data_IF_981176540939
#
_entry.id   IF_981176540939
#
_cell.length_a   1.000
_cell.length_b   1.000
_cell.length_c   1.000
_cell.angle_alpha   90.00
_cell.angle_beta   90.00
_cell.angle_gamma   90.00
#
_symmetry.space_group_name_H-M   'P 1'
#
loop_
_entity.id
_entity.type
_entity.pdbx_description
1 polymer ?
#
# COMPACT_ATOMS: atom_id res chain seq x y z
N UNK A 1 -1.44 4.41 -22.68
CA UNK A 1 -2.23 3.16 -21.65
C UNK A 1 -2.98 4.46 -20.54
N UNK A 2 -4.05 4.48 -20.58
CA UNK A 2 -4.36 5.84 -19.59
C UNK A 2 -4.39 5.19 -17.86
N UNK A 3 -3.46 5.94 -17.06
CA UNK A 3 -2.87 5.74 -15.81
C UNK A 3 -4.12 5.55 -14.68
N UNK A 4 -5.01 6.25 -14.90
CA UNK A 4 -6.24 5.88 -13.56
C UNK A 4 -7.05 4.52 -14.24
N UNK A 5 -6.83 3.85 -15.48
CA UNK A 5 -7.64 3.07 -15.65
C UNK A 5 -6.68 1.34 -14.81
N UNK A 6 -5.58 1.38 -15.08
CA UNK A 6 -4.78 0.82 -14.00
C UNK A 6 -4.95 0.67 -12.70
N UNK A 7 -4.56 1.78 -12.44
CA UNK A 7 -4.82 2.07 -11.12
C UNK A 7 -6.02 1.95 -10.53
N UNK A 8 -6.94 1.93 -10.82
CA UNK A 8 -8.87 1.73 -10.74
C UNK A 8 -8.44 0.17 -10.70
N UNK A 9 -8.36 -0.86 -11.36
CA UNK A 9 -8.18 -2.04 -11.67
C UNK A 9 -7.28 -2.87 -10.40
N UNK A 10 -6.22 -2.31 -10.50
CA UNK A 10 -5.37 -2.73 -9.43
C UNK A 10 -6.13 -2.72 -7.77
N UNK A 11 -6.90 -1.63 -7.68
CA UNK A 11 -7.75 -1.42 -6.56
C UNK A 11 -8.23 -2.31 -5.89
N UNK A 12 -9.47 -2.33 -7.10
CA UNK A 12 -10.41 -3.57 -7.11
C UNK A 12 -9.69 -4.46 -6.93
N UNK A 13 -8.88 -4.95 -7.49
CA UNK A 13 -8.18 -6.60 -6.85
C UNK A 13 -7.33 -6.37 -5.68
N UNK A 14 -7.24 -5.49 -5.53
CA UNK A 14 -6.59 -5.11 -3.88
C UNK A 14 -7.79 -5.36 -2.65
N UNK A 15 -8.89 -4.96 -3.18
CA UNK A 15 -9.99 -4.69 -2.17
C UNK A 15 -10.95 -6.13 -2.52
N UNK A 16 -10.39 -6.76 -3.19
CA UNK A 16 -10.70 -8.70 -3.77
C UNK A 16 -9.99 -9.56 -2.90
N UNK A 17 -8.66 -9.20 -2.90
CA UNK A 17 -7.69 -9.30 -1.59
C UNK A 17 -7.57 -9.39 -0.58
N UNK A 18 -8.11 -8.11 0.30
CA UNK A 18 -8.90 -8.24 1.51
C UNK A 18 -9.94 -8.63 1.92
N UNK A 19 -10.79 -9.17 1.29
CA UNK A 19 -12.13 -9.61 1.11
C UNK A 19 -12.18 -11.35 1.38
N UNK A 20 -10.57 -11.67 0.23
CA UNK A 20 -10.68 -13.13 0.62
C UNK A 20 -9.69 -13.41 2.26
N UNK A 21 -8.63 -12.33 2.25
CA UNK A 21 -8.29 -12.43 4.00
C UNK A 21 -9.05 -12.77 4.96
N UNK A 22 -10.35 -11.94 4.70
CA UNK A 22 -10.80 -11.54 6.28
C UNK A 22 -12.02 -13.09 5.92
N UNK A 23 -12.08 -13.43 5.20
CA UNK A 23 -13.47 -14.28 5.10
C UNK A 23 -13.22 -15.47 4.30
N UNK A 24 -11.65 -16.32 3.54
CA UNK A 24 -11.46 -17.19 2.88
C UNK A 24 -10.51 -17.58 3.86
N UNK A 25 -9.41 -16.84 3.84
CA UNK A 25 -8.13 -17.12 4.82
C UNK A 25 -8.46 -17.16 6.02
N UNK A 26 -9.17 -16.94 7.22
CA UNK A 26 -9.62 -16.85 8.26
C UNK A 26 -9.93 -18.11 8.55
N UNK A 27 -11.10 -18.80 7.41
CA UNK A 27 -11.56 -20.31 7.49
C UNK A 27 -10.65 -21.09 7.38
N UNK A 28 -9.54 -20.98 6.91
CA UNK A 28 -8.21 -22.01 6.84
C UNK A 28 -7.32 -22.19 7.96
N UNK A 29 -7.47 -23.86 8.55
CA UNK A 29 -7.17 -24.19 9.75
C UNK A 29 -5.70 -24.21 9.77
N UNK A 30 -4.90 -24.70 8.74
CA UNK A 30 -4.15 -24.65 8.34
C UNK A 30 -2.63 -23.42 8.12
N UNK A 31 -3.31 -22.01 8.35
CA UNK A 31 -2.43 -20.81 8.55
C UNK A 31 -2.42 -19.95 9.84
N UNK A 32 -1.15 -19.97 10.14
CA UNK A 32 -1.11 -19.13 11.61
C UNK A 32 -1.71 -17.69 11.13
N UNK A 33 -2.67 -17.72 12.56
CA UNK A 33 -2.58 -16.19 12.87
C UNK A 33 -1.91 -14.69 12.22
N UNK A 34 -0.66 -15.32 12.72
CA UNK A 34 -0.10 -13.97 12.20
C UNK A 34 0.44 -13.73 11.13
N UNK A 35 -0.18 -15.21 10.02
CA UNK A 35 0.37 -14.49 8.35
C UNK A 35 -1.02 -14.13 8.10
N UNK A 36 -2.20 -14.02 8.89
CA UNK A 36 -3.15 -13.58 8.07
C UNK A 36 -3.64 -12.50 8.51
N UNK A 37 -3.12 -11.99 9.83
CA UNK A 37 -2.73 -10.51 9.72
C UNK A 37 -1.51 -9.71 8.72
N UNK A 38 -0.47 -10.65 8.78
CA UNK A 38 0.11 -9.66 7.56
C UNK A 38 -0.18 -10.09 6.44
N UNK A 39 -1.47 -10.78 5.70
CA UNK A 39 -2.22 -10.65 4.55
C UNK A 39 -2.74 -9.36 4.59
N UNK A 40 -3.30 -9.26 5.82
CA UNK A 40 -4.52 -8.25 5.97
C UNK A 40 -3.92 -6.88 5.89
N UNK A 41 -2.64 -6.88 6.80
CA UNK A 41 -1.95 -5.34 6.12
C UNK A 41 -1.44 -5.52 5.04
N UNK A 42 -1.02 -6.25 4.05
CA UNK A 42 -0.26 -6.28 2.86
C UNK A 42 -1.92 -5.52 1.93
N UNK A 43 -2.92 -6.04 2.10
CA UNK A 43 -4.70 -5.73 1.43
C UNK A 43 -4.14 -4.27 2.07
N UNK A 44 -4.22 -4.10 3.00
CA UNK A 44 -4.41 -2.64 3.26
C UNK A 44 -3.50 -1.57 2.64
N UNK A 45 -2.28 -2.12 2.22
CA UNK A 45 -1.26 -1.17 1.67
C UNK A 45 -1.56 -0.97 0.36
N UNK A 46 -1.81 -2.16 -0.58
CA UNK A 46 -2.61 -2.12 -1.67
C UNK A 46 -3.07 -1.76 -1.80
N UNK A 47 -4.47 -1.18 -1.39
CA UNK A 47 -6.04 -0.73 -1.18
C UNK A 47 -5.65 1.02 -1.37
N UNK A 48 -5.07 1.52 -0.44
CA UNK A 48 -4.58 2.69 0.15
C UNK A 48 -4.15 3.41 -0.56
N UNK A 49 -2.53 2.79 -1.25
CA UNK A 49 -1.50 3.13 -2.31
C UNK A 49 -2.53 3.37 -3.72
N UNK A 50 -3.50 1.94 -3.97
CA UNK A 50 -4.21 2.32 -5.11
C UNK A 50 -5.13 3.67 -4.90
N UNK A 51 -5.78 3.53 -3.78
CA UNK A 51 -6.45 5.07 -3.65
C UNK A 51 -6.09 6.20 -4.01
N UNK A 52 -4.93 6.24 -2.91
CA UNK A 52 -3.91 7.71 -3.00
C UNK A 52 -3.68 7.93 -4.63
N UNK A 53 -3.00 7.22 -5.40
CA UNK A 53 -2.90 7.05 -6.96
C UNK A 53 -3.51 7.12 -7.85
N UNK A 54 -4.80 7.00 -7.55
CA UNK A 54 -6.22 7.32 -8.02
C UNK A 54 -6.72 8.58 -8.30
N UNK A 55 -6.34 9.31 -6.63
CA UNK A 55 -6.76 10.54 -6.73
C UNK A 55 -5.75 11.22 -7.19
N UNK A 56 -4.35 11.00 -7.54
CA UNK A 56 -2.92 11.73 -8.12
C UNK A 56 -3.40 11.54 -9.28
N UNK A 57 -3.77 10.43 -10.17
CA UNK A 57 -3.88 10.33 -11.70
C UNK A 57 -4.92 11.39 -11.98
N UNK A 58 -6.39 11.30 -11.33
CA UNK A 58 -7.25 12.41 -11.77
C UNK A 58 -6.95 13.63 -11.56
N UNK A 59 -5.39 14.36 -10.66
CA UNK A 59 -5.22 15.80 -11.01
C UNK A 59 -4.57 16.23 -12.15
N UNK A 60 -5.21 17.37 -12.63
CA UNK A 60 -4.65 17.51 -14.47
C UNK A 60 -2.74 17.90 -14.53
N UNK A 61 -2.82 18.65 -13.70
CA UNK A 61 -1.17 18.82 -13.26
C UNK A 61 -0.28 17.58 -12.94
N UNK A 62 -0.61 16.76 -12.35
CA UNK A 62 0.43 15.47 -11.56
C UNK A 62 -0.15 13.96 -12.39
N UNK A 63 -1.22 13.87 -13.39
CA UNK A 63 -1.24 13.11 -13.99
C UNK A 63 0.13 12.77 -15.26
N UNK A 64 1.03 13.64 -15.04
CA UNK A 64 1.90 13.52 -15.86
C UNK A 64 3.34 13.39 -15.79
N UNK A 65 3.16 13.06 -13.94
CA UNK A 65 4.67 12.75 -13.28
C UNK A 65 4.80 11.46 -13.11
N UNK A 66 6.07 11.47 -14.22
CA UNK A 66 6.64 10.28 -15.15
C UNK A 66 6.95 9.20 -14.07
N UNK A 67 7.75 9.24 -12.85
CA UNK A 67 8.46 8.60 -12.03
C UNK A 67 7.53 8.20 -10.78
N UNK A 68 6.43 9.10 -10.16
CA UNK A 68 5.79 8.95 -8.73
C UNK A 68 4.83 7.43 -9.19
N UNK A 69 4.44 7.42 -10.04
CA UNK A 69 3.07 6.86 -10.16
C UNK A 69 3.46 4.95 -10.18
N UNK A 70 4.44 4.68 -11.41
CA UNK A 70 5.04 3.66 -11.72
C UNK A 70 6.07 3.12 -10.61
N UNK A 71 6.45 3.97 -9.62
CA UNK A 71 7.15 3.79 -8.57
C UNK A 71 5.96 3.31 -7.26
N UNK A 72 5.39 4.36 -7.10
CA UNK A 72 4.13 3.72 -6.13
C UNK A 72 3.72 2.35 -6.35
N UNK A 73 3.37 2.20 -7.63
CA UNK A 73 2.25 1.08 -8.07
C UNK A 73 3.57 0.17 -8.20
N UNK A 74 4.45 0.18 -8.59
CA UNK A 74 5.59 -1.26 -8.55
C UNK A 74 6.00 -1.76 -7.31
N UNK A 75 6.29 -0.65 -6.35
CA UNK A 75 6.82 -0.62 -5.12
C UNK A 75 5.61 -1.55 -4.12
N UNK A 76 4.43 -0.93 -4.31
CA UNK A 76 2.58 -1.61 -3.54
C UNK A 76 2.69 -3.36 -4.49
N UNK A 77 3.42 -3.39 -5.37
CA UNK A 77 2.93 -4.75 -5.90
C UNK A 77 4.23 -5.21 -5.32
N UNK A 78 5.40 -5.38 -5.71
CA UNK A 78 6.60 -5.80 -4.64
C UNK A 78 6.34 -6.22 -3.58
N UNK A 79 6.09 -5.20 -2.59
CA UNK A 79 5.41 -4.95 -0.97
C UNK A 79 4.02 -5.76 -0.64
N UNK A 80 3.04 -5.77 -1.15
CA UNK A 80 1.67 -6.44 -1.06
C UNK A 80 1.65 -8.00 -1.62
N UNK A 81 2.37 -8.15 -3.12
CA UNK A 81 2.12 -8.88 -3.67
C UNK A 81 3.55 -10.34 -3.07
N UNK A 82 4.55 -9.51 -2.20
CA UNK A 82 5.59 -10.73 -2.23
C UNK A 82 4.88 -11.15 -0.49
N UNK A 83 3.79 -10.26 0.58
CA UNK A 83 3.41 -10.91 1.54
C UNK A 83 2.33 -11.99 1.10
N UNK A 84 1.54 -11.48 0.38
CA UNK A 84 0.57 -12.16 -0.79
C UNK A 84 1.30 -13.55 -0.79
N UNK A 85 2.18 -14.12 -1.99
CA UNK A 85 3.05 -15.14 -1.90
C UNK A 85 3.10 -15.90 -0.75
N UNK A 86 3.95 -15.18 0.22
CA UNK A 86 4.52 -15.63 1.12
C UNK A 86 3.61 -16.40 2.32
N UNK A 87 2.46 -16.12 2.45
CA UNK A 87 1.13 -16.35 3.26
C UNK A 87 0.46 -17.50 2.49
N UNK A 88 0.67 -17.89 1.15
CA UNK A 88 0.20 -18.83 0.56
C UNK A 88 1.09 -19.74 0.33
N UNK A 89 2.09 -19.84 0.17
CA UNK A 89 3.42 -20.61 0.09
C UNK A 89 4.77 -20.43 0.57
N UNK A 90 4.84 -20.75 1.55
CA UNK A 90 5.86 -21.34 2.32
C UNK A 90 7.63 -21.39 2.11
N UNK A 91 7.26 -21.87 0.77
CA UNK A 91 8.84 -22.30 0.01
C UNK A 91 9.64 -21.25 -0.72
N UNK A 92 8.53 -20.03 -1.10
CA UNK A 92 8.90 -18.62 -1.39
C UNK A 92 9.79 -17.55 -0.44
N UNK A 93 10.15 -18.61 1.40
CA UNK A 93 11.18 -17.30 1.78
C UNK A 93 12.14 -16.27 1.45
N UNK A 94 12.53 -16.58 -0.03
CA UNK A 94 13.25 -15.95 -0.86
C UNK A 94 12.88 -14.69 -0.73
N UNK A 95 11.38 -14.10 -1.63
CA UNK A 95 10.42 -13.25 -1.50
C UNK A 95 10.67 -12.48 0.03
N UNK A 96 11.51 -12.93 1.01
CA UNK A 96 11.38 -11.92 2.25
C UNK A 96 11.85 -10.50 2.09
N UNK A 97 13.25 -10.54 1.49
CA UNK A 97 13.89 -9.31 0.91
C UNK A 97 13.25 -8.32 -0.04
N UNK A 98 12.11 -9.31 -0.73
CA UNK A 98 11.56 -8.09 -1.69
C UNK A 98 10.99 -7.54 -0.86
N UNK A 99 9.97 -7.81 0.37
CA UNK A 99 9.29 -6.58 0.77
C UNK A 99 9.93 -5.39 1.69
N UNK A 100 11.08 -5.22 1.92
CA UNK A 100 11.31 -4.23 2.13
C UNK A 100 11.77 -3.04 0.97
N UNK A 101 12.23 -4.29 -0.17
CA UNK A 101 12.20 -3.30 -1.05
C UNK A 101 11.40 -2.61 -1.96
N UNK A 102 10.26 -3.25 -1.80
CA UNK A 102 9.01 -2.80 -2.36
C UNK A 102 8.76 -1.21 -1.43
N UNK A 103 8.27 -1.80 0.38
CA UNK A 103 8.53 -0.38 0.94
C UNK A 103 9.74 0.90 0.67
N UNK A 104 10.35 0.62 0.08
CA UNK A 104 11.36 1.68 0.14
C UNK A 104 11.16 2.50 -1.48
N UNK A 105 10.77 1.65 -2.33
CA UNK A 105 10.72 2.53 -3.85
C UNK A 105 8.98 2.97 -3.45
N UNK A 106 7.90 2.57 -2.77
CA UNK A 106 7.17 3.23 -2.65
C UNK A 106 6.79 4.70 -1.89
N UNK A 107 7.92 4.83 -0.83
CA UNK A 107 8.50 5.79 0.12
C UNK A 107 8.93 6.82 -1.04
N UNK A 108 9.81 6.21 -1.98
CA UNK A 108 10.62 7.20 -2.94
C UNK A 108 9.49 7.85 -3.77
N UNK A 109 8.59 6.82 -4.11
CA UNK A 109 7.38 7.41 -5.18
C UNK A 109 6.71 8.85 -4.13
N UNK A 110 6.67 8.80 -3.12
CA UNK A 110 5.57 9.37 -2.66
C UNK A 110 6.77 10.63 -2.20
N UNK A 111 7.74 10.40 -1.26
CA UNK A 111 8.69 11.66 -1.51
C UNK A 111 9.41 12.23 -3.07
N UNK A 112 8.63 11.71 -4.15
CA UNK A 112 8.99 12.41 -5.22
C UNK A 112 7.95 13.44 -5.49
N UNK A 113 6.31 13.00 -5.07
CA UNK A 113 5.56 13.72 -5.04
C UNK A 113 5.38 14.99 -4.31
N UNK A 114 5.76 14.60 -3.20
CA UNK A 114 5.74 15.96 -2.45
C UNK A 114 6.80 16.81 -2.58
N UNK A 115 8.34 16.43 -2.73
CA UNK A 115 8.97 17.10 -3.41
C UNK A 115 8.42 18.22 -4.68
N UNK A 116 8.25 17.60 -5.56
CA UNK A 116 7.37 18.47 -6.99
C UNK A 116 6.51 19.23 -6.33
N UNK A 117 5.41 18.84 -5.77
CA UNK A 117 4.30 19.62 -5.11
C UNK A 117 4.37 20.93 -4.24
N UNK A 118 6.09 20.98 -3.12
CA UNK A 118 6.50 22.08 -3.18
C UNK A 118 7.07 22.58 -3.49
N UNK A 119 8.11 22.30 -4.71
CA UNK A 119 8.20 23.43 -5.98
C UNK A 119 7.20 23.96 -6.56
N UNK A 120 6.18 23.62 -6.66
CA UNK A 120 5.04 24.12 -7.51
C UNK A 120 3.63 25.32 -6.76
N UNK A 121 4.50 24.47 -5.75
CA UNK A 121 3.02 25.59 -4.33
C UNK A 121 1.80 25.14 -4.44
N UNK A 122 1.37 24.23 -4.89
CA UNK A 122 0.37 23.22 -4.83
C UNK A 122 -0.37 22.86 -3.46
N UNK A 123 -1.38 23.94 -3.19
CA UNK A 123 -1.73 23.97 -1.78
C UNK A 123 -2.88 22.51 -1.72
N UNK A 124 -3.52 22.08 -2.79
CA UNK A 124 -4.51 20.68 -2.90
C UNK A 124 -3.67 19.74 -3.08
N UNK A 125 -2.58 19.51 -3.73
CA UNK A 125 -1.75 17.92 -3.23
C UNK A 125 -1.30 18.13 -1.58
N UNK A 126 -0.86 19.33 -1.42
CA UNK A 126 -0.15 19.17 -0.25
C UNK A 126 -1.17 18.75 0.90
N UNK A 127 -2.53 19.23 0.46
CA UNK A 127 -4.04 18.87 1.73
C UNK A 127 -4.35 17.31 1.62
N UNK A 128 -3.90 16.66 0.01
CA UNK A 128 -4.38 15.33 -0.23
C UNK A 128 -3.03 14.23 0.39
N UNK A 129 -1.97 14.66 -0.15
CA UNK A 129 -0.66 14.38 0.58
C UNK A 129 -0.75 14.50 2.20
N UNK A 130 -1.58 15.54 2.56
CA UNK A 130 -1.14 15.30 4.22
C UNK A 130 -2.59 14.84 4.93
N UNK A 131 -3.94 14.63 4.45
CA UNK A 131 -5.14 13.74 4.60
C UNK A 131 -4.38 12.25 4.22
N UNK A 132 -4.19 11.86 3.36
CA UNK A 132 -3.62 10.38 3.34
C UNK A 132 -2.42 10.23 4.62
N UNK A 133 -1.04 10.63 4.75
CA UNK A 133 -0.57 10.76 5.94
C UNK A 133 -1.50 10.61 7.11
N UNK A 134 -2.40 11.68 7.51
CA UNK A 134 -3.23 11.63 8.42
C UNK A 134 -3.66 10.18 8.58
N UNK A 135 -4.60 9.70 7.85
CA UNK A 135 -5.29 8.31 7.56
C UNK A 135 -3.91 7.21 8.22
N UNK A 136 -3.14 7.61 7.44
CA UNK A 136 -2.09 6.51 7.52
C UNK A 136 -1.83 6.09 9.54
N UNK A 137 -1.23 7.50 9.80
CA UNK A 137 -0.67 8.34 11.20
C UNK A 137 -2.19 7.65 12.13
N UNK A 138 -3.25 7.96 11.60
CA UNK A 138 -4.28 7.56 12.99
C UNK A 138 -5.02 5.77 12.99
N UNK A 139 -4.47 4.99 11.79
CA UNK A 139 -4.35 3.35 11.64
C UNK A 139 -3.26 2.87 12.41
N UNK A 140 -1.83 3.63 12.77
CA UNK A 140 -1.03 3.09 12.75
C UNK A 140 -1.07 3.79 14.77
N UNK A 141 -1.72 4.26 14.95
CA UNK A 141 -1.97 4.77 16.44
C UNK A 141 -3.23 3.50 16.94
N UNK A 142 -3.65 3.47 16.34
CA UNK A 142 -5.17 2.29 16.63
C UNK A 142 -4.82 1.10 16.53
N UNK A 143 -3.45 0.63 16.05
CA UNK A 143 -2.62 -0.79 16.14
C UNK A 143 -1.81 -0.36 17.64
N UNK A 144 -1.26 0.44 17.95
CA UNK A 144 -0.61 0.74 18.98
C UNK A 144 -1.41 0.42 20.47
N UNK A 145 -2.21 0.58 20.23
CA UNK A 145 -4.02 0.66 21.22
C UNK A 145 -4.04 -0.65 21.80
N UNK A 146 -4.19 -1.53 20.54
CA UNK A 146 -4.52 -2.91 20.25
C UNK A 146 -3.53 -4.27 20.67
N UNK A 147 -2.38 -3.50 20.86
CA UNK A 147 -1.09 -4.49 21.41
C UNK A 147 -0.09 -3.76 22.17
N UNK A 148 -0.41 -3.69 23.83
CA UNK A 148 0.08 -2.88 24.71
C UNK A 148 1.36 -3.85 24.22
N UNK A 149 2.48 -3.22 24.03
CA UNK A 149 3.42 -3.67 24.40
C UNK A 149 3.60 -4.87 25.61
N UNK A 150 4.35 -6.05 25.45
CA UNK A 150 4.44 -6.97 26.57
C UNK A 150 5.89 -6.90 26.90
N UNK A 151 5.87 -5.51 27.35
CA UNK A 151 7.67 -5.48 28.02
C UNK A 151 7.67 -7.03 28.78
N UNK A 152 9.04 -7.32 28.39
CA UNK A 152 9.66 -8.74 28.29
C UNK A 152 10.81 -7.71 29.00
#
# INVERSE_FOLDING_TARGET
MSIPRTVAAGTATAIGFGAFGAHGLKQRKDINPDRINAWNTAAHYAIFNGLGLLLVSLHPRFSVHRFAGPAILTGTVLFSGSIFALTLDHNLRFLGPVTPMGGVIMIAGYMSLALISCLNQNFELIVVLALFVCIFRDKASSLSHRFPLQDH
#
